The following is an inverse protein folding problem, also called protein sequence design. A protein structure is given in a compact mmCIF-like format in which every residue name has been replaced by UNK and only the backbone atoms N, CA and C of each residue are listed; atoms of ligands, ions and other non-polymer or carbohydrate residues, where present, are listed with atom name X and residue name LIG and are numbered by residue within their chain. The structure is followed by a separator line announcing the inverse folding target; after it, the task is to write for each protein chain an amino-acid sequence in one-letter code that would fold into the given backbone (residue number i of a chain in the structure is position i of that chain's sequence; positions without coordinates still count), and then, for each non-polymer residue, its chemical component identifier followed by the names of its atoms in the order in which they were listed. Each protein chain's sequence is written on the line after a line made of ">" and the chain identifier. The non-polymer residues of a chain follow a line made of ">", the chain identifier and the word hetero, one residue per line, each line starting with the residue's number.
data_IF_320775496592
#
_entry.id   IF_320775496592
#
_cell.length_a   1.000
_cell.length_b   1.000
_cell.length_c   1.000
_cell.angle_alpha   90.00
_cell.angle_beta   90.00
_cell.angle_gamma   90.00
#
_symmetry.space_group_name_H-M   'P 1'
#
loop_
_entity.id
_entity.type
_entity.pdbx_description
1 polymer ?
#
# COMPACT_ATOMS: atom_id res chain seq x y z
N UNK A 1 -5.01 -24.68 3.75
CA UNK A 1 -6.12 -23.33 3.96
C UNK A 1 -4.56 -22.19 2.77
N UNK A 2 -5.10 -21.16 2.65
CA UNK A 2 -5.07 -20.25 1.76
C UNK A 2 -3.97 -19.35 2.73
N UNK A 3 -2.69 -19.19 2.15
CA UNK A 3 -1.57 -18.60 2.88
C UNK A 3 -1.19 -17.42 2.32
N UNK A 4 -1.09 -16.31 3.39
CA UNK A 4 -0.83 -15.27 2.33
C UNK A 4 0.61 -14.57 3.72
N UNK A 5 1.58 -13.66 2.67
CA UNK A 5 2.96 -13.81 3.73
C UNK A 5 2.09 -12.02 3.67
N UNK A 6 2.36 -11.22 4.85
CA UNK A 6 2.54 -9.99 5.20
C UNK A 6 3.59 -9.81 5.84
N UNK A 7 4.50 -8.84 4.44
CA UNK A 7 5.81 -8.47 5.10
C UNK A 7 5.60 -6.84 5.50
N UNK A 8 5.92 -6.98 7.09
CA UNK A 8 5.26 -5.59 8.16
C UNK A 8 6.82 -5.05 7.60
N UNK A 9 6.50 -3.18 7.44
CA UNK A 9 7.69 -2.53 7.08
C UNK A 9 7.55 -1.37 8.20
N UNK A 10 6.81 -1.61 8.95
CA UNK A 10 7.12 -0.76 10.17
C UNK A 10 5.62 -0.95 10.99
N UNK A 11 5.95 0.02 12.40
CA UNK A 11 4.65 0.32 13.07
C UNK A 11 3.71 1.71 12.55
N UNK A 12 2.62 1.59 12.91
CA UNK A 12 1.88 2.62 13.00
C UNK A 12 1.86 3.36 14.36
N UNK A 13 1.41 4.78 14.60
CA UNK A 13 1.47 5.72 15.77
C UNK A 13 0.88 4.86 16.86
N UNK A 14 1.57 4.66 18.58
CA UNK A 14 1.70 3.63 19.66
C UNK A 14 0.35 4.38 19.95
N UNK A 15 -0.84 5.03 20.22
CA UNK A 15 -1.92 5.88 20.66
C UNK A 15 -2.40 4.72 19.66
N UNK A 16 -2.60 4.85 18.42
CA UNK A 16 -3.50 4.11 17.30
C UNK A 16 -3.36 2.64 17.69
N UNK A 17 -2.15 2.26 17.46
CA UNK A 17 -1.84 0.54 17.84
C UNK A 17 -2.45 0.11 19.22
N UNK A 18 -2.56 1.14 20.44
CA UNK A 18 -2.73 0.54 20.70
C UNK A 18 -4.88 0.43 21.50
N UNK A 19 -5.48 1.32 20.57
CA UNK A 19 -6.98 1.22 20.35
C UNK A 19 -7.14 0.53 18.89
N UNK A 20 -6.00 0.22 18.18
CA UNK A 20 -6.86 -0.33 16.78
C UNK A 20 -6.19 -1.42 16.32
N UNK A 21 -4.81 -1.69 17.14
CA UNK A 21 -3.68 -2.56 16.44
C UNK A 21 -2.86 -1.61 15.63
N UNK A 22 -2.06 -2.73 14.71
CA UNK A 22 -0.95 -2.09 14.11
C UNK A 22 -1.60 -2.51 12.76
N UNK A 23 -0.28 -2.09 11.76
CA UNK A 23 -1.08 -2.61 10.34
C UNK A 23 -1.03 -3.86 9.94
N UNK A 24 -0.39 -4.95 10.63
CA UNK A 24 -0.94 -6.27 10.18
C UNK A 24 -2.35 -6.74 10.82
N UNK A 25 -2.95 -5.92 11.72
CA UNK A 25 -3.92 -6.05 12.42
C UNK A 25 -4.78 -5.56 11.48
N UNK A 26 -4.44 -3.82 11.03
CA UNK A 26 -5.74 -3.61 10.44
C UNK A 26 -6.05 -4.25 8.92
N UNK A 27 -5.02 -5.17 8.24
CA UNK A 27 -5.00 -5.87 6.96
C UNK A 27 -5.86 -7.05 7.59
N UNK A 28 -5.34 -7.62 8.21
CA UNK A 28 -6.51 -9.03 9.20
C UNK A 28 -7.30 -8.71 9.22
N UNK A 29 -7.44 -7.42 10.15
CA UNK A 29 -9.22 -7.07 10.28
C UNK A 29 -10.15 -7.12 8.38
N UNK A 30 -9.43 -6.50 7.60
CA UNK A 30 -9.89 -5.92 6.41
C UNK A 30 -10.20 -7.55 5.61
N UNK A 31 -9.50 -8.29 5.79
CA UNK A 31 -9.80 -9.70 5.55
C UNK A 31 -10.38 -11.30 6.55
N UNK A 32 -10.95 -9.88 7.79
CA UNK A 32 -11.98 -11.09 8.65
C UNK A 32 -12.94 -12.36 7.98
N UNK A 33 -13.75 -11.27 6.55
CA UNK A 33 -14.49 -12.31 6.05
C UNK A 33 -13.95 -13.71 5.17
N UNK A 34 -13.11 -13.51 5.16
CA UNK A 34 -12.45 -14.43 4.46
C UNK A 34 -11.10 -15.52 5.44
N UNK A 35 -11.76 -17.07 4.93
CA UNK A 35 -10.90 -17.74 5.21
C UNK A 35 -9.48 -17.98 4.66
N UNK A 36 -8.70 -17.14 5.60
CA UNK A 36 -7.11 -16.81 5.22
C UNK A 36 -6.22 -16.73 6.23
N UNK A 37 -4.94 -17.47 5.87
CA UNK A 37 -3.95 -17.93 6.98
C UNK A 37 -3.09 -16.68 6.64
N UNK A 38 -2.89 -15.62 7.37
CA UNK A 38 -1.71 -14.46 7.38
C UNK A 38 -0.71 -14.98 8.28
N UNK A 39 0.63 -15.43 7.76
CA UNK A 39 2.02 -15.07 8.31
C UNK A 39 2.25 -13.29 8.09
N UNK A 40 2.96 -13.07 9.28
CA UNK A 40 3.68 -11.64 9.31
C UNK A 40 5.12 -12.05 9.30
N UNK A 41 5.73 -11.44 8.75
CA UNK A 41 7.58 -11.42 8.88
C UNK A 41 7.62 -9.63 8.92
N UNK A 42 8.23 -9.42 9.72
CA UNK A 42 8.66 -8.33 10.80
C UNK A 42 10.43 -7.76 9.46
N UNK A 43 10.27 -7.12 8.97
CA UNK A 43 11.48 -6.88 7.73
C UNK A 43 12.40 -6.11 8.16
N UNK A 44 12.26 -5.50 9.55
CA UNK A 44 13.24 -4.80 10.48
C UNK A 44 13.76 -5.97 11.24
N UNK A 45 13.36 -7.09 11.93
CA UNK A 45 13.78 -7.85 12.74
C UNK A 45 13.97 -9.72 12.47
N UNK A 46 13.04 -9.58 11.46
CA UNK A 46 12.94 -11.67 11.37
C UNK A 46 14.18 -11.55 10.15
N UNK A 47 14.53 -12.85 10.58
CA UNK A 47 15.64 -13.02 9.23
C UNK A 47 15.83 -14.77 9.81
N UNK A 48 15.78 -15.82 8.85
CA UNK A 48 16.02 -15.14 7.17
C UNK A 48 14.89 -14.91 6.78
N UNK A 49 14.93 -14.33 5.34
CA UNK A 49 13.75 -14.55 4.57
C UNK A 49 12.40 -15.80 4.47
N UNK A 50 11.81 -15.25 4.47
CA UNK A 50 10.36 -16.98 4.48
C UNK A 50 10.52 -17.37 2.85
N UNK A 51 11.07 -18.26 2.64
CA UNK A 51 10.00 -18.77 1.42
C UNK A 51 8.95 -18.63 0.45
N UNK A 52 8.79 -17.89 -0.65
CA UNK A 52 7.93 -17.44 -1.61
C UNK A 52 7.24 -18.75 -1.92
N UNK A 53 7.65 -19.77 -2.37
CA UNK A 53 6.77 -21.27 -2.29
C UNK A 53 5.81 -21.72 -1.60
N UNK A 54 6.33 -21.21 -0.22
CA UNK A 54 4.95 -21.34 1.01
C UNK A 54 3.92 -20.94 0.79
N UNK A 55 3.74 -19.21 -0.14
CA UNK A 55 2.80 -18.32 -0.11
C UNK A 55 1.94 -18.35 -1.09
N UNK A 56 0.39 -17.97 -1.57
CA UNK A 56 -0.18 -17.45 -2.43
C UNK A 56 -0.10 -16.29 -2.94
N UNK A 57 0.45 -15.15 -2.32
CA UNK A 57 0.30 -14.19 -2.89
C UNK A 57 1.48 -13.31 -1.31
N UNK A 58 1.60 -11.94 -1.28
CA UNK A 58 2.91 -11.05 -0.67
C UNK A 58 1.43 -9.84 -0.10
N UNK A 59 1.79 -9.05 1.09
CA UNK A 59 1.40 -8.22 1.47
C UNK A 59 2.65 -7.42 1.95
N UNK A 60 2.86 -6.06 0.95
CA UNK A 60 3.67 -5.29 1.76
C UNK A 60 3.52 -4.22 2.32
N UNK A 61 3.56 -3.82 3.44
CA UNK A 61 2.53 -2.41 4.11
C UNK A 61 3.28 -1.40 3.78
N UNK A 62 2.44 -0.58 3.87
CA UNK A 62 2.67 0.97 4.86
C UNK A 62 3.90 1.01 5.89
N UNK A 63 4.42 1.97 5.89
CA UNK A 63 5.08 2.13 7.35
C UNK A 63 5.41 3.95 7.28
N UNK A 64 6.14 4.63 8.51
CA UNK A 64 6.17 6.02 8.78
C UNK A 64 7.77 6.27 8.47
N UNK A 65 8.65 4.67 8.22
CA UNK A 65 9.83 5.41 7.51
C UNK A 65 9.79 5.33 5.96
N UNK A 66 11.17 6.67 5.13
CA UNK A 66 11.30 6.89 3.89
C UNK A 66 11.99 6.12 3.60
N UNK A 67 11.66 5.72 2.39
CA UNK A 67 12.68 5.08 0.80
C UNK A 67 13.55 5.54 0.96
N UNK A 68 13.57 7.06 0.69
CA UNK A 68 15.26 7.64 0.58
C UNK A 68 15.74 7.75 1.87
N UNK A 69 15.38 7.11 2.90
CA UNK A 69 16.37 6.75 4.11
C UNK A 69 17.61 5.49 3.70
N UNK A 70 17.21 4.79 2.69
CA UNK A 70 17.91 3.45 2.34
C UNK A 70 18.40 2.75 3.61
N UNK A 71 17.44 2.70 4.74
CA UNK A 71 17.97 2.04 5.71
C UNK A 71 18.06 0.35 5.51
N UNK A 72 18.92 -0.03 6.41
CA UNK A 72 19.43 -1.27 5.52
C UNK A 72 18.67 -2.44 5.71
N UNK A 73 17.75 -2.73 6.18
CA UNK A 73 16.93 -3.74 6.37
C UNK A 73 15.74 -3.31 5.26
N UNK A 74 15.75 -2.15 4.89
CA UNK A 74 14.94 -1.94 3.83
C UNK A 74 15.80 -2.25 2.56
N UNK A 75 16.61 -2.42 2.25
CA UNK A 75 17.82 -2.33 1.26
C UNK A 75 17.86 -3.95 0.89
N UNK A 76 17.53 -4.53 2.03
CA UNK A 76 18.05 -5.49 2.09
C UNK A 76 16.65 -6.84 1.45
N UNK A 77 15.97 -5.99 1.60
CA UNK A 77 15.00 -6.47 0.59
C UNK A 77 14.59 -6.23 -0.88
N UNK A 78 14.99 -5.33 -1.29
CA UNK A 78 15.14 -5.27 -2.87
C UNK A 78 15.02 -6.28 -3.61
N UNK A 79 16.08 -7.04 -3.47
CA UNK A 79 16.56 -8.39 -4.38
C UNK A 79 15.45 -9.52 -3.84
N UNK A 80 14.98 -9.50 -2.72
CA UNK A 80 13.39 -10.39 -2.53
C UNK A 80 12.33 -10.03 -3.14
N UNK A 81 11.81 -8.30 -3.58
CA UNK A 81 11.07 -8.45 -4.05
C UNK A 81 10.99 -8.29 -5.46
N UNK A 82 12.42 -8.10 -5.53
CA UNK A 82 12.72 -8.47 -7.59
C UNK A 82 12.26 -9.83 -8.13
N UNK A 83 13.04 -11.08 -6.84
CA UNK A 83 12.99 -12.48 -6.84
C UNK A 83 10.93 -12.65 -6.82
N UNK A 84 10.09 -12.05 -6.73
CA UNK A 84 8.51 -12.31 -6.42
C UNK A 84 8.25 -11.61 -7.52
N UNK A 85 8.98 -10.49 -8.15
CA UNK A 85 8.68 -10.89 -9.92
C UNK A 85 9.04 -11.66 -10.33
N UNK A 86 10.05 -11.78 -10.97
CA UNK A 86 10.99 -13.16 -11.27
C UNK A 86 9.82 -14.54 -11.23
N UNK A 87 9.82 -14.78 -10.02
CA UNK A 87 8.87 -16.22 -9.75
C UNK A 87 7.08 -15.41 -10.11
N UNK A 88 6.72 -14.63 -10.54
CA UNK A 88 5.30 -14.34 -11.07
C UNK A 88 4.41 -14.34 -9.55
N UNK A 89 5.04 -13.72 -8.07
CA UNK A 89 4.24 -14.10 -7.44
C UNK A 89 3.36 -12.81 -7.19
N UNK A 90 2.14 -13.54 -6.94
CA UNK A 90 1.05 -12.23 -6.92
C UNK A 90 1.70 -11.14 -5.17
N UNK A 91 1.77 -9.92 -5.62
CA UNK A 91 2.16 -8.66 -4.51
C UNK A 91 1.46 -7.47 -4.67
N UNK A 92 0.62 -7.38 -3.49
CA UNK A 92 -0.08 -5.94 -3.40
C UNK A 92 0.92 -4.96 -2.23
N UNK A 93 1.32 -3.87 -2.88
CA UNK A 93 2.51 -2.96 -1.79
C UNK A 93 1.83 -1.66 -2.05
N UNK A 94 1.33 -1.24 -0.12
CA UNK A 94 0.48 -0.68 -0.21
C UNK A 94 1.32 1.18 0.08
N UNK A 95 1.69 2.05 0.02
CA UNK A 95 2.06 3.48 0.61
C UNK A 95 3.67 3.08 0.24
N UNK A 96 4.31 2.77 2.13
CA UNK A 96 5.58 2.21 1.73
C UNK A 96 5.97 1.17 0.83
N UNK A 97 5.47 0.24 0.83
CA UNK A 97 5.30 -0.97 0.31
C UNK A 97 5.15 -0.73 -1.58
N UNK A 98 4.23 0.48 -1.67
CA UNK A 98 4.44 0.88 -3.11
C UNK A 98 5.81 1.77 -3.57
N UNK A 99 5.91 2.33 -2.58
CA UNK A 99 7.06 3.21 -3.02
C UNK A 99 8.51 1.96 -3.43
N UNK A 100 8.80 1.01 -2.34
CA UNK A 100 9.96 -0.05 -2.20
C UNK A 100 9.94 -0.99 -3.33
N UNK A 101 8.50 -1.33 -4.04
CA UNK A 101 8.31 -1.82 -4.75
C UNK A 101 8.65 -1.18 -6.24
N UNK A 102 8.43 0.28 -6.36
CA UNK A 102 8.99 0.46 -7.06
C UNK A 102 10.95 1.14 -7.75
N UNK A 103 11.00 1.51 -6.28
CA UNK A 103 12.23 1.50 -6.13
C UNK A 103 13.31 0.00 -6.48
N UNK A 104 12.53 -1.08 -6.34
CA UNK A 104 13.52 -2.74 -6.39
C UNK A 104 13.39 -2.99 -7.68
N UNK A 105 12.53 -2.63 -8.72
CA UNK A 105 12.34 -2.72 -10.01
C UNK A 105 12.61 -1.86 -10.90
N UNK A 106 13.49 -0.49 -10.63
CA UNK A 106 13.99 0.52 -11.07
C UNK A 106 13.61 1.28 -11.21
N UNK A 107 12.30 1.88 -10.91
CA UNK A 107 11.49 3.43 -10.33
C UNK A 107 12.79 4.30 -9.49
N UNK A 108 12.09 5.22 -9.57
CA UNK A 108 12.99 6.25 -8.73
C UNK A 108 11.59 6.62 -7.56
N UNK A 109 12.07 6.81 -6.59
CA UNK A 109 11.12 7.66 -5.38
C UNK A 109 11.77 8.68 -4.43
N UNK A 110 11.28 9.58 -4.37
CA UNK A 110 11.28 11.34 -3.53
C UNK A 110 10.08 11.69 -2.81
N UNK A 111 10.76 12.76 -2.43
CA UNK A 111 9.67 13.64 -1.35
C UNK A 111 8.56 14.17 -2.70
N UNK A 112 7.48 13.74 -2.08
CA UNK A 112 6.60 15.08 -3.19
C UNK A 112 6.49 16.18 -3.13
N UNK A 113 6.73 16.74 -4.39
CA UNK A 113 7.57 18.31 -4.64
C UNK A 113 6.29 19.46 -3.66
N UNK A 114 5.27 18.89 -4.27
CA UNK A 114 4.01 19.25 -3.30
C UNK A 114 3.60 19.54 -1.84
N UNK A 115 4.52 18.98 -1.30
CA UNK A 115 4.28 18.36 0.34
C UNK A 115 3.95 16.96 0.16
N UNK A 116 3.24 16.59 1.77
CA UNK A 116 2.31 15.39 1.68
C UNK A 116 0.91 15.35 1.30
N UNK A 117 0.31 13.95 1.16
CA UNK A 117 -1.18 13.75 0.83
C UNK A 117 -1.75 13.34 1.82
N UNK A 118 -2.49 13.70 3.25
CA UNK A 118 -3.17 13.29 3.90
C UNK A 118 -5.09 13.17 3.60
N UNK A 119 -5.67 12.41 4.07
CA UNK A 119 -6.91 12.23 4.06
C UNK A 119 -7.65 11.56 3.04
N UNK A 120 -8.77 11.46 3.13
CA UNK A 120 -9.84 11.35 1.93
C UNK A 120 -9.71 11.73 0.45
N UNK A 121 -9.04 11.64 -0.63
CA UNK A 121 -9.41 11.99 -1.96
C UNK A 121 -9.82 10.96 -2.77
N UNK A 122 -10.09 11.67 -4.16
CA UNK A 122 -10.39 11.06 -5.34
C UNK A 122 -9.38 10.63 -5.97
N UNK A 123 -9.52 9.29 -6.23
CA UNK A 123 -8.21 8.74 -7.29
C UNK A 123 -9.55 8.61 -8.80
N UNK A 124 -9.14 8.73 -9.99
CA UNK A 124 -9.46 8.30 -11.25
C UNK A 124 -8.52 7.08 -11.69
N UNK A 125 -8.97 6.44 -12.60
CA UNK A 125 -8.93 5.26 -12.97
C UNK A 125 -8.25 5.31 -14.22
N UNK A 126 -7.11 5.17 -14.65
CA UNK A 126 -7.01 5.56 -16.69
C UNK A 126 -7.36 4.24 -16.85
N UNK A 127 -7.20 4.61 -18.47
CA UNK A 127 -7.75 3.56 -19.81
C UNK A 127 -7.49 2.27 -19.17
N UNK A 128 -5.97 1.82 -18.88
CA UNK A 128 -5.49 0.51 -18.34
C UNK A 128 -5.91 0.34 -16.99
N UNK A 129 -6.48 1.07 -16.20
CA UNK A 129 -7.05 0.86 -14.89
C UNK A 129 -8.47 0.64 -15.21
N UNK A 130 -8.96 1.21 -16.01
CA UNK A 130 -10.25 0.21 -15.91
C UNK A 130 -10.39 -1.06 -16.55
N UNK A 131 -9.69 -1.74 -17.91
CA UNK A 131 -9.25 -2.65 -17.86
C UNK A 131 -8.33 -3.89 -16.87
N UNK A 132 -7.90 -3.23 -16.00
CA UNK A 132 -7.17 -4.17 -15.34
C UNK A 132 -7.98 -5.15 -14.24
N UNK A 133 -7.38 -6.37 -13.98
CA UNK A 133 -8.22 -7.38 -13.55
C UNK A 133 -8.38 -7.53 -11.73
N UNK A 134 -7.82 -5.54 -11.04
CA UNK A 134 -8.29 -5.82 -10.45
C UNK A 134 -8.91 -4.49 -9.55
N UNK A 135 -7.85 -3.38 -10.33
CA UNK A 135 -8.45 -1.55 -10.08
C UNK A 135 -9.57 -2.03 -10.83
N UNK A 136 -9.76 -2.54 -12.06
CA UNK A 136 -11.06 -2.38 -12.53
C UNK A 136 -12.29 -3.06 -12.16
N UNK A 137 -12.39 -3.27 -10.99
CA UNK A 137 -13.54 -3.31 -10.14
C UNK A 137 -13.91 -2.49 -9.41
N UNK A 138 -13.49 -1.87 -8.94
CA UNK A 138 -13.53 -0.10 -8.64
C UNK A 138 -14.21 0.88 -9.87
N UNK A 139 -14.66 1.77 -9.27
CA UNK A 139 -15.65 2.54 -10.17
C UNK A 139 -14.35 3.34 -10.63
N UNK A 140 -14.93 4.26 -12.02
CA UNK A 140 -13.79 5.11 -12.33
C UNK A 140 -13.30 5.88 -11.77
N UNK A 141 -14.02 6.78 -10.62
CA UNK A 141 -13.26 7.75 -9.70
C UNK A 141 -13.89 7.28 -8.49
N UNK A 142 -13.02 6.94 -7.20
CA UNK A 142 -13.43 6.65 -6.41
C UNK A 142 -12.56 6.96 -4.96
N UNK A 143 -13.18 7.19 -3.84
CA UNK A 143 -12.27 7.81 -2.96
C UNK A 143 -11.43 6.99 -2.47
N UNK A 144 -10.66 7.57 -2.10
CA UNK A 144 -9.21 6.39 -0.85
C UNK A 144 -8.73 6.84 0.49
N UNK A 145 -8.28 5.97 1.09
CA UNK A 145 -7.37 7.51 2.32
C UNK A 145 -5.98 7.05 2.06
N UNK A 146 -5.14 8.33 2.27
CA UNK A 146 -3.66 8.74 1.86
C UNK A 146 -3.44 9.26 3.29
N UNK A 147 -1.83 8.98 3.00
CA UNK A 147 -0.93 9.63 4.55
C UNK A 147 0.44 9.41 4.16
N UNK A 148 1.15 10.03 3.00
CA UNK A 148 2.27 9.87 2.61
C UNK A 148 2.83 10.89 1.71
N UNK A 149 4.11 11.58 2.56
CA UNK A 149 5.17 12.53 1.73
C UNK A 149 6.60 11.79 1.17
N UNK A 150 6.20 10.74 0.47
CA UNK A 150 7.14 10.34 -0.66
C UNK A 150 5.99 9.97 -1.65
N UNK A 151 6.93 10.02 -3.07
CA UNK A 151 5.65 9.40 -4.07
C UNK A 151 7.06 8.76 -5.11
N UNK A 152 6.42 7.96 -6.19
CA UNK A 152 7.25 7.66 -6.99
C UNK A 152 7.30 8.21 -7.84
N UNK A 153 8.45 9.01 -7.85
CA UNK A 153 9.08 10.14 -9.31
C UNK A 153 8.84 9.46 -10.63
N UNK A 154 9.24 8.19 -10.75
CA UNK A 154 9.49 7.54 -11.78
C UNK A 154 8.78 6.07 -11.92
N UNK A 155 8.02 5.94 -12.59
CA UNK A 155 7.31 4.10 -12.58
C UNK A 155 8.57 3.11 -13.25
N UNK A 156 8.98 2.27 -12.49
CA UNK A 156 9.50 0.83 -13.43
C UNK A 156 9.60 0.75 -14.74
N UNK A 157 10.23 0.42 -15.74
CA UNK A 157 10.00 0.09 -16.93
C UNK A 157 9.33 -0.92 -16.99
N UNK A 158 8.21 -0.56 -17.98
CA UNK A 158 7.28 -1.78 -18.07
C UNK A 158 6.02 -1.65 -17.17
N UNK A 159 6.09 -0.65 -16.52
CA UNK A 159 4.55 -0.58 -15.25
C UNK A 159 3.93 0.02 -16.21
N UNK A 160 2.84 -0.37 -16.28
CA UNK A 160 1.38 0.26 -16.44
C UNK A 160 0.39 0.95 -15.73
N UNK A 161 0.21 2.46 -15.37
CA UNK A 161 -0.39 3.46 -14.44
C UNK A 161 -1.94 2.72 -14.75
N UNK A 162 -1.82 2.77 -13.16
CA UNK A 162 -3.84 2.61 -13.33
C UNK A 162 -4.54 3.20 -12.78
N UNK A 163 -4.18 4.07 -11.71
CA UNK A 163 -4.61 5.51 -11.37
C UNK A 163 -3.97 6.18 -10.75
N UNK A 164 -4.56 7.67 -10.80
CA UNK A 164 -3.86 9.26 -10.78
C UNK A 164 -4.74 10.07 -10.21
N UNK A 165 -4.81 10.98 -9.49
CA UNK A 165 -5.53 12.01 -9.25
C UNK A 165 -4.33 13.14 -9.78
N UNK A 166 -4.86 14.66 -9.44
CA UNK A 166 -4.39 15.64 -9.69
C UNK A 166 -2.95 16.31 -8.67
N UNK A 167 -3.25 15.60 -7.87
CA UNK A 167 -1.83 15.38 -7.01
C UNK A 167 -0.98 14.68 -6.65
N UNK A 168 -1.04 13.49 -6.97
CA UNK A 168 -0.05 12.12 -6.94
C UNK A 168 -0.70 11.47 -8.47
N UNK A 169 0.68 11.43 -9.02
CA UNK A 169 0.37 11.06 -11.08
C UNK A 169 0.42 9.36 -10.63
N UNK A 170 0.66 8.87 -9.27
CA UNK A 170 0.81 7.63 -9.58
C UNK A 170 0.67 6.58 -8.39
N UNK A 171 -0.60 7.01 -8.51
CA UNK A 171 -1.64 6.42 -7.31
C UNK A 171 -1.58 4.96 -7.28
N UNK A 172 -1.74 4.19 -8.96
CA UNK A 172 -1.56 2.71 -8.61
C UNK A 172 -1.03 2.48 -9.93
N UNK A 173 0.04 1.41 -9.94
CA UNK A 173 0.55 0.97 -10.98
C UNK A 173 0.32 -0.85 -10.77
N UNK A 174 0.58 -1.48 -11.82
CA UNK A 174 1.07 -2.62 -12.20
C UNK A 174 1.83 -3.46 -12.93
N UNK A 175 3.21 -4.04 -12.29
CA UNK A 175 3.78 -4.98 -13.23
C UNK A 175 3.97 -5.70 -13.09
N UNK A 176 3.72 -7.27 -13.77
CA UNK A 176 3.12 -8.28 -13.62
C UNK A 176 2.02 -9.22 -12.80
N UNK A 177 2.57 -9.01 -12.29
CA UNK A 177 1.33 -9.89 -10.99
C UNK A 177 1.65 -9.34 -9.83
N UNK A 178 1.74 -8.07 -9.44
CA UNK A 178 2.43 -6.97 -8.79
C UNK A 178 1.40 -5.95 -9.10
N UNK A 179 0.79 -5.48 -8.20
CA UNK A 179 -0.31 -4.41 -8.04
C UNK A 179 0.56 -3.31 -6.62
N UNK A 180 0.67 -2.01 -6.84
CA UNK A 180 1.11 -1.32 -5.82
C UNK A 180 0.34 0.41 -5.62
N UNK A 181 -0.06 0.04 -4.60
CA UNK A 181 -0.75 1.49 -4.35
C UNK A 181 -0.16 2.56 -3.16
N UNK A 182 -0.28 3.78 -3.57
CA UNK A 182 -0.17 4.59 -3.16
C UNK A 182 -0.55 5.18 -1.63
N UNK A 183 -2.09 4.94 -1.87
CA UNK A 183 -3.46 4.54 -0.70
C UNK A 183 -3.64 3.40 0.30
N UNK A 184 -4.61 3.82 1.21
CA UNK A 184 -4.43 2.95 2.22
C UNK A 184 -5.65 1.88 1.92
N UNK A 185 -5.85 0.64 1.62
CA UNK A 185 -7.33 0.07 1.31
C UNK A 185 -8.11 -0.18 2.96
N UNK A 186 -6.80 -0.57 4.19
CA UNK A 186 -6.72 -0.69 5.54
C UNK A 186 -7.28 0.47 6.08
N UNK A 187 -7.17 1.38 5.63
CA UNK A 187 -7.58 2.57 6.70
C UNK A 187 -8.79 2.85 6.63
N UNK A 188 -9.46 2.95 7.82
CA UNK A 188 -10.70 3.20 7.83
C UNK A 188 -11.37 4.82 7.90
N UNK A 189 -12.38 5.78 8.47
CA UNK A 189 -12.19 7.17 8.38
C UNK A 189 -11.70 7.14 9.68
N UNK A 190 -12.26 6.49 10.84
CA UNK A 190 -11.26 6.45 12.62
C UNK A 190 -9.83 7.08 12.36
N UNK A 191 -9.06 5.81 11.37
CA UNK A 191 -7.95 5.55 11.46
C UNK A 191 -7.67 6.69 10.66
N UNK A 192 -7.77 7.42 9.77
CA UNK A 192 -7.23 8.65 8.80
C UNK A 192 -7.41 9.31 9.66
N UNK A 193 -8.42 9.65 10.54
CA UNK A 193 -8.78 10.74 11.42
C UNK A 193 -7.48 11.49 12.25
N UNK A 194 -7.42 9.60 13.12
CA UNK A 194 -6.21 9.85 14.19
C UNK A 194 -4.71 10.09 13.22
N UNK A 195 -4.54 9.61 12.41
CA UNK A 195 -3.51 10.21 11.22
C UNK A 195 -3.72 11.84 11.30
N UNK A 196 -4.56 12.15 10.66
CA UNK A 196 -4.89 13.68 10.62
C UNK A 196 -4.22 14.47 12.10
N UNK A 197 -4.99 13.98 13.12
CA UNK A 197 -4.45 14.44 14.41
C UNK A 197 -3.12 14.35 14.38
N UNK A 198 -2.23 13.41 14.57
CA UNK A 198 -1.20 13.23 14.94
C UNK A 198 -0.17 13.85 13.79
N UNK A 199 -0.58 14.10 12.60
CA UNK A 199 0.51 14.91 11.43
C UNK A 199 0.35 16.18 11.19
N UNK A 200 -0.74 17.18 12.49
CA UNK A 200 -1.84 18.16 12.20
C UNK A 200 -0.49 19.56 11.90
N UNK A 201 0.43 19.31 12.27
CA UNK A 201 1.80 20.37 12.53
C UNK A 201 2.11 20.01 11.08
N UNK A 202 2.77 19.02 10.86
CA UNK A 202 3.07 18.48 9.19
C UNK A 202 2.27 19.37 8.07
N UNK A 203 1.27 18.93 8.18
CA UNK A 203 -0.24 19.82 7.62
C UNK A 203 -0.01 21.29 7.66
N UNK A 204 -0.08 21.82 9.01
CA UNK A 204 0.07 23.45 9.03
C UNK A 204 1.46 24.03 8.38
N UNK A 205 2.06 23.05 8.40
CA UNK A 205 3.39 23.52 7.58
C UNK A 205 3.37 23.60 5.99
N UNK A 206 2.48 22.77 4.97
CA UNK A 206 2.37 22.90 4.31
C UNK A 206 0.98 23.71 3.96
N UNK A 207 0.78 24.22 4.69
CA UNK A 207 -0.69 25.10 4.45
C UNK A 207 -1.61 24.62 4.31
N UNK A 208 -2.11 23.44 4.61
CA UNK A 208 -3.39 22.36 4.69
C UNK A 208 -3.71 23.06 6.24
N UNK A 209 -4.93 22.46 6.08
CA UNK A 209 -6.09 22.60 7.50
C UNK A 209 -6.50 21.37 7.97
N UNK A 210 -5.70 20.97 8.90
CA UNK A 210 -6.44 19.58 9.70
C UNK A 210 -7.69 19.40 10.03
N UNK A 211 -8.21 20.52 10.46
CA UNK A 211 -9.26 20.05 11.27
C UNK A 211 -10.51 20.12 9.69
N UNK A 212 -10.46 20.40 8.91
CA UNK A 212 -10.86 20.64 7.02
C UNK A 212 -10.87 19.08 6.53
N UNK A 213 -9.80 18.83 6.55
CA UNK A 213 -9.26 17.63 5.99
C UNK A 213 -9.95 16.45 7.12
N UNK A 214 -9.37 16.25 7.95
CA UNK A 214 -10.33 15.60 9.22
C UNK A 214 -11.70 15.09 9.08
N UNK A 215 -12.42 16.82 8.77
CA UNK A 215 -13.99 17.03 8.94
C UNK A 215 -14.23 15.92 7.45
N UNK A 216 -13.89 15.86 6.73
CA UNK A 216 -13.61 15.05 5.44
C UNK A 216 -13.58 13.82 4.63
N UNK A 217 -12.57 13.27 5.99
CA UNK A 217 -12.50 11.99 5.86
C UNK A 217 -13.84 10.94 6.06
N UNK A 218 -13.82 9.92 5.03
CA UNK A 218 -14.54 8.85 5.11
C UNK A 218 -14.25 7.08 4.92
N UNK A 219 -15.11 6.65 5.02
CA UNK A 219 -14.92 5.00 4.30
C UNK A 219 -14.72 4.43 2.96
N UNK A 220 -14.05 4.15 2.89
CA UNK A 220 -13.58 3.83 1.28
C UNK A 220 -13.56 2.52 0.51
N UNK A 221 -14.98 2.21 0.52
CA UNK A 221 -15.61 0.44 0.93
C UNK A 221 -14.78 0.15 -0.98
N UNK A 222 -14.67 0.57 -1.41
CA UNK A 222 -14.34 0.87 -3.16
C UNK A 222 -13.04 0.46 -3.07
N UNK A 223 -12.51 0.99 -2.08
CA UNK A 223 -10.73 0.66 -1.95
C UNK A 223 -10.47 -0.74 -0.81
N UNK A 224 -11.04 -0.65 -0.18
CA UNK A 224 -11.17 -1.91 0.71
C UNK A 224 -11.72 -3.30 -0.07
N UNK A 225 -12.39 -3.30 -1.01
CA UNK A 225 -12.96 -4.51 -1.44
C UNK A 225 -11.58 -4.92 -2.88
N UNK A 226 -10.53 -3.61 -3.14
CA UNK A 226 -9.57 -3.94 -3.97
C UNK A 226 -8.16 -5.08 -2.92
N UNK A 227 -8.25 -4.90 -1.80
CA UNK A 227 -7.44 -5.35 -1.04
C UNK A 227 -8.17 -6.97 -0.87
N UNK A 228 -9.35 -6.95 -0.11
CA UNK A 228 -10.07 -8.52 -0.62
C UNK A 228 -9.93 -9.06 -1.96
N UNK A 229 -10.48 -8.45 -2.59
CA UNK A 229 -9.94 -8.95 -4.19
C UNK A 229 -8.57 -9.73 -4.57
N UNK A 230 -7.65 -9.07 -4.01
CA UNK A 230 -6.60 -9.02 -4.04
C UNK A 230 -5.99 -10.41 -3.59
N UNK A 231 -6.68 -10.75 -2.66
CA UNK A 231 -6.41 -12.15 -1.59
C UNK A 231 -7.37 -13.18 -2.26
N UNK A 232 -8.31 -12.46 -2.81
CA UNK A 232 -8.66 -13.69 -3.40
C UNK A 232 -8.65 -14.33 -4.77
N UNK A 233 -8.02 -13.35 -5.78
CA UNK A 233 -7.34 -13.60 -6.94
C UNK A 233 -5.96 -14.28 -6.85
N UNK A 234 -5.40 -13.99 -5.41
CA UNK A 234 -3.79 -14.35 -5.45
C UNK A 234 -4.25 -15.90 -5.30
N UNK A 235 -5.12 -16.50 -4.73
CA UNK A 235 -5.90 -17.59 -3.99
C UNK A 235 -6.00 -18.90 -5.33
N UNK A 236 -6.69 -18.27 -6.28
CA UNK A 236 -6.71 -18.87 -7.23
C UNK A 236 -6.04 -19.38 -8.50
N UNK A 237 -4.86 -18.47 -8.15
CA UNK A 237 -4.07 -19.23 -9.02
C UNK A 237 -3.68 -20.53 -8.85
N UNK A 238 -3.98 -21.94 -9.71
CA UNK A 238 -3.39 -22.38 -9.37
C UNK A 238 -2.24 -22.91 -9.87
N UNK A 239 -1.00 -23.43 -9.16
CA UNK A 239 0.37 -23.78 -9.70
C UNK A 239 0.32 -24.53 -10.65
N UNK A 240 0.62 -23.93 -11.56
CA UNK A 240 0.69 -24.97 -13.04
C UNK A 240 1.82 -25.51 -12.98
#
# INVERSE_FOLDING_TARGET
>A
MRKILLIKMGDTFPGLKALQGDFEDMISNCLSDIHVEISVYDARTDFPQPQLSEFQGVIVTGSHSMVTACEPWSEALLPYISEMQLQQIPVFGICYGHQLIAKALGGEVGFHPLGPEPGTVDVSLTTAGKEDSLLGLAPTVFPVNVAHSQTVTKLPPGATLLAANSFEPHQAFRLGNIWAVQFHPEFTREITQYYIDEIADDIRKFSGDPQKIRSACTDTAASRELLIAFVEQSCTVEAA
#
